data_IF_972425897872
#
_entry.id   IF_972425897872
#
_cell.length_a   1.000
_cell.length_b   1.000
_cell.length_c   1.000
_cell.angle_alpha   90.00
_cell.angle_beta   90.00
_cell.angle_gamma   90.00
#
_symmetry.space_group_name_H-M   'P 1'
#
loop_
_entity.id
_entity.type
_entity.pdbx_description
1 polymer ?
#
# COMPACT_ATOMS: atom_id res chain seq x y z
N UNK A 1 -11.54 -33.36 60.35
CA UNK A 1 -10.38 -32.48 60.94
C UNK A 1 -9.29 -31.75 59.64
N UNK A 2 -10.21 -30.87 59.00
CA UNK A 2 -9.57 -30.16 57.60
C UNK A 2 -10.64 -28.87 57.24
N UNK A 3 -10.37 -27.87 57.85
CA UNK A 3 -11.00 -26.74 57.76
C UNK A 3 -10.65 -25.54 57.87
N UNK A 4 -9.15 -25.26 57.46
CA UNK A 4 -8.38 -23.65 57.96
C UNK A 4 -7.77 -23.50 56.92
N UNK A 5 -7.37 -24.09 55.67
CA UNK A 5 -6.42 -23.35 54.90
C UNK A 5 -7.00 -22.55 53.81
N UNK A 6 -8.21 -22.86 53.45
CA UNK A 6 -8.56 -21.69 52.73
C UNK A 6 -9.08 -20.12 51.95
N UNK A 7 -8.98 -19.70 53.46
CA UNK A 7 -8.98 -17.83 53.31
C UNK A 7 -7.65 -17.60 53.35
N UNK A 8 -6.28 -18.50 53.30
CA UNK A 8 -4.69 -18.32 53.00
C UNK A 8 -4.72 -17.54 51.32
N UNK A 9 -5.40 -18.92 51.05
CA UNK A 9 -5.02 -18.85 49.08
C UNK A 9 -6.09 -17.82 48.68
N UNK A 10 -6.66 -17.13 49.29
CA UNK A 10 -7.88 -16.34 48.68
C UNK A 10 -7.18 -14.95 49.04
N UNK A 11 -6.72 -14.97 50.10
CA UNK A 11 -5.59 -13.32 50.12
C UNK A 11 -4.77 -13.07 49.20
N UNK A 12 -3.86 -14.53 49.19
CA UNK A 12 -2.62 -14.63 47.84
C UNK A 12 -3.11 -14.05 46.80
N UNK A 13 -4.49 -14.71 46.43
CA UNK A 13 -4.91 -14.28 44.81
C UNK A 13 -5.00 -13.04 44.51
N UNK A 14 -5.90 -12.33 46.15
CA UNK A 14 -5.87 -10.68 45.42
C UNK A 14 -5.22 -9.98 45.48
N UNK A 15 -3.70 -10.23 46.40
CA UNK A 15 -2.28 -9.73 46.12
C UNK A 15 -2.05 -9.86 44.68
N UNK A 16 -2.27 -11.11 44.01
CA UNK A 16 -1.17 -11.20 43.04
C UNK A 16 -2.79 -10.29 41.89
N UNK A 17 -3.85 -10.30 41.72
CA UNK A 17 -4.59 -9.74 40.89
C UNK A 17 -4.40 -7.88 40.99
N UNK A 18 -4.26 -7.74 42.38
CA UNK A 18 -4.22 -6.37 42.39
C UNK A 18 -2.66 -5.64 41.79
N UNK A 19 -1.41 -6.61 42.09
CA UNK A 19 0.02 -6.08 41.90
C UNK A 19 0.16 -6.73 39.95
N UNK A 20 -0.98 -7.30 39.23
CA UNK A 20 -0.62 -7.15 38.02
C UNK A 20 -1.59 -5.42 37.04
N UNK A 21 -1.93 -5.08 38.35
CA UNK A 21 -2.38 -3.61 37.66
C UNK A 21 -1.53 -2.27 37.85
N UNK A 22 -0.63 -2.82 38.72
CA UNK A 22 0.58 -1.45 39.16
C UNK A 22 2.01 -1.25 38.83
N UNK A 23 1.79 -2.43 37.78
CA UNK A 23 2.87 -2.16 36.78
C UNK A 23 2.49 -1.74 35.55
N UNK A 24 2.94 -0.13 35.18
CA UNK A 24 3.15 0.61 34.08
C UNK A 24 3.55 -0.29 32.93
N UNK A 25 2.86 -0.32 31.66
CA UNK A 25 3.42 -1.52 30.57
C UNK A 25 4.77 -0.74 29.89
N UNK A 26 5.37 -1.90 30.18
CA UNK A 26 6.74 -1.68 29.86
C UNK A 26 7.07 -0.66 28.20
N UNK A 27 7.78 0.36 28.92
CA UNK A 27 7.30 1.49 28.02
C UNK A 27 8.82 1.17 26.89
N UNK A 28 8.24 0.63 25.78
CA UNK A 28 9.43 0.09 24.77
C UNK A 28 10.21 1.50 24.61
N UNK A 29 10.93 1.44 24.74
CA UNK A 29 12.42 2.55 24.79
C UNK A 29 12.78 2.44 23.19
N UNK A 30 11.87 2.35 22.15
CA UNK A 30 12.36 2.64 21.05
C UNK A 30 14.12 3.13 20.75
N UNK A 31 15.13 2.43 21.13
CA UNK A 31 16.70 3.33 20.61
C UNK A 31 16.14 3.49 19.12
N UNK A 32 16.42 4.54 19.01
CA UNK A 32 16.18 4.97 17.95
C UNK A 32 17.50 5.64 17.35
N UNK A 33 18.27 4.75 17.14
CA UNK A 33 19.27 5.63 16.25
C UNK A 33 19.42 6.20 14.71
N UNK A 34 19.03 7.48 14.80
CA UNK A 34 18.59 7.54 13.17
C UNK A 34 19.87 7.41 12.28
N UNK A 35 19.19 6.31 11.22
CA UNK A 35 20.94 6.10 10.24
C UNK A 35 19.90 6.94 8.96
N UNK A 36 20.89 8.25 8.50
CA UNK A 36 21.10 9.10 7.43
C UNK A 36 20.96 8.12 6.15
N UNK A 37 19.77 7.72 5.57
CA UNK A 37 19.96 7.81 4.34
C UNK A 37 19.79 8.50 3.53
N UNK A 38 19.61 8.59 2.58
CA UNK A 38 19.11 9.74 1.20
C UNK A 38 18.16 9.00 -0.24
N UNK A 39 17.18 8.48 0.97
CA UNK A 39 16.24 8.25 -0.39
C UNK A 39 15.83 9.11 -1.40
N UNK A 40 15.80 8.54 -2.78
CA UNK A 40 14.95 9.74 -3.50
C UNK A 40 13.51 9.52 -3.48
N UNK A 41 12.73 8.42 -2.69
CA UNK A 41 11.74 7.87 -2.97
C UNK A 41 10.73 7.79 -1.49
N UNK A 42 10.65 8.92 -0.54
CA UNK A 42 10.21 8.92 0.43
C UNK A 42 8.66 9.78 0.17
N UNK A 43 7.81 9.16 1.19
CA UNK A 43 6.30 9.95 1.19
C UNK A 43 6.84 11.27 2.07
N UNK A 44 6.89 12.14 1.19
CA UNK A 44 6.54 13.75 1.87
C UNK A 44 5.09 13.46 2.10
N UNK A 45 4.91 13.95 3.85
CA UNK A 45 3.74 14.00 4.52
C UNK A 45 3.09 15.19 3.80
N UNK A 46 3.59 16.47 3.30
CA UNK A 46 2.98 17.46 2.28
C UNK A 46 2.10 16.95 0.94
N UNK A 47 2.14 15.61 0.39
CA UNK A 47 1.80 14.98 -0.61
C UNK A 47 0.85 14.06 -0.44
N UNK A 48 0.47 13.49 0.82
CA UNK A 48 -0.32 12.98 1.14
C UNK A 48 -1.88 13.35 0.91
N UNK A 49 -2.90 12.61 0.87
CA UNK A 49 -3.84 13.93 0.30
C UNK A 49 -4.63 13.40 1.93
N UNK A 50 -5.10 14.32 1.98
CA UNK A 50 -6.32 15.08 3.14
C UNK A 50 -6.35 13.50 4.39
N UNK A 51 -6.67 12.41 3.67
CA UNK A 51 -7.32 11.68 4.43
C UNK A 51 -6.84 10.44 4.99
N UNK A 52 -5.52 10.15 4.53
CA UNK A 52 -4.31 9.59 4.55
C UNK A 52 -3.37 10.23 5.48
N UNK A 53 -3.46 11.44 5.93
CA UNK A 53 -2.96 12.06 6.72
C UNK A 53 -3.77 12.30 7.57
N UNK A 54 -4.90 12.35 7.82
CA UNK A 54 -5.68 12.43 9.06
C UNK A 54 -5.26 11.18 9.74
N UNK A 55 -5.64 10.21 8.91
CA UNK A 55 -5.10 8.45 9.08
C UNK A 55 -3.92 8.30 10.33
N UNK A 56 -2.94 8.64 9.54
CA UNK A 56 -1.67 8.86 10.19
C UNK A 56 -1.79 9.62 11.25
N UNK A 57 -1.98 10.97 10.84
CA UNK A 57 -2.16 11.83 12.22
C UNK A 57 -2.76 11.35 13.45
N UNK A 58 -3.45 10.58 13.80
CA UNK A 58 -4.32 10.23 14.67
C UNK A 58 -3.65 9.21 15.71
N UNK A 59 -1.81 8.33 15.17
CA UNK A 59 -1.75 7.47 16.29
C UNK A 59 -1.91 6.38 16.49
N UNK A 60 -3.15 5.82 15.96
CA UNK A 60 -3.71 4.63 16.92
C UNK A 60 -3.16 3.69 16.32
N UNK A 61 -2.24 3.42 15.83
CA UNK A 61 -1.62 2.36 15.21
C UNK A 61 -0.16 2.71 15.36
N UNK A 62 0.54 2.46 16.41
CA UNK A 62 1.92 2.20 17.11
C UNK A 62 2.72 1.76 15.59
N UNK A 63 2.26 0.85 14.80
CA UNK A 63 2.71 0.78 13.67
C UNK A 63 3.40 1.76 12.57
N UNK A 64 2.89 2.59 12.65
CA UNK A 64 2.99 3.66 11.84
C UNK A 64 2.61 5.32 11.86
N UNK A 65 4.15 6.04 12.08
CA UNK A 65 4.22 7.35 12.40
C UNK A 65 4.90 8.08 11.64
N UNK A 66 4.66 9.47 12.06
CA UNK A 66 5.46 10.42 11.65
C UNK A 66 6.65 11.06 12.53
N UNK A 67 7.74 11.22 11.81
CA UNK A 67 9.05 11.77 11.98
C UNK A 67 9.56 12.68 11.18
N UNK A 68 10.15 13.91 12.42
CA UNK A 68 10.63 15.09 11.80
C UNK A 68 12.34 14.83 11.20
N UNK A 69 12.47 14.66 9.95
CA UNK A 69 13.71 14.44 9.53
C UNK A 69 14.47 15.58 8.71
N UNK A 70 15.17 16.13 9.19
CA UNK A 70 15.90 17.59 8.94
C UNK A 70 14.47 18.49 8.09
N UNK A 71 13.51 18.39 9.08
CA UNK A 71 12.71 19.72 8.39
C UNK A 71 11.27 18.87 7.22
N UNK A 72 11.37 17.50 7.26
CA UNK A 72 10.71 17.09 6.46
C UNK A 72 9.94 15.83 7.15
N UNK A 73 9.05 15.63 7.21
CA UNK A 73 7.82 15.29 7.96
C UNK A 73 7.64 13.52 6.90
N UNK A 74 8.17 12.41 7.46
CA UNK A 74 8.17 11.12 7.03
C UNK A 74 7.48 10.14 7.58
N UNK A 75 6.75 9.69 6.97
CA UNK A 75 5.87 8.35 7.49
C UNK A 75 6.94 7.00 7.71
N UNK A 76 7.20 6.18 9.01
CA UNK A 76 7.88 5.18 9.22
C UNK A 76 6.66 3.92 9.66
N UNK A 77 7.17 3.00 9.17
CA UNK A 77 6.95 1.58 9.56
C UNK A 77 8.43 0.62 9.80
N UNK A 78 8.10 -0.27 11.34
CA UNK A 78 9.53 -0.60 11.86
C UNK A 78 10.84 -0.05 11.67
N UNK A 79 11.24 0.93 12.04
CA UNK A 79 11.95 2.33 12.04
C UNK A 79 12.59 2.17 10.05
N UNK A 80 11.98 1.96 9.41
CA UNK A 80 11.85 2.23 8.14
C UNK A 80 10.96 2.95 7.27
N UNK A 81 11.28 3.92 6.45
CA UNK A 81 10.43 4.93 5.63
C UNK A 81 9.80 4.18 4.84
N UNK A 82 8.60 4.91 4.86
CA UNK A 82 7.53 4.39 3.45
C UNK A 82 7.75 4.70 2.41
N UNK A 83 7.80 4.04 1.63
CA UNK A 83 7.77 4.82 -0.42
C UNK A 83 6.43 5.13 -0.77
N UNK A 84 5.16 4.52 -0.17
CA UNK A 84 4.20 4.55 -0.54
C UNK A 84 2.71 3.90 0.59
N UNK A 85 1.88 4.95 0.15
CA UNK A 85 1.02 4.38 1.10
C UNK A 85 -0.46 4.60 0.70
N UNK A 86 -1.62 3.95 1.04
CA UNK A 86 -2.88 4.21 0.71
C UNK A 86 -3.79 3.51 0.97
N UNK A 87 -5.13 4.19 1.78
CA UNK A 87 -6.45 3.81 2.29
C UNK A 87 -7.29 3.28 1.31
N UNK A 88 -8.08 1.85 1.68
CA UNK A 88 -8.97 1.28 1.01
C UNK A 88 -10.32 1.93 0.99
N UNK A 89 -11.04 2.40 -0.42
CA UNK A 89 -12.10 3.14 -0.50
C UNK A 89 -13.21 3.20 0.81
N UNK A 90 -13.34 1.89 1.31
CA UNK A 90 -13.76 2.05 2.82
C UNK A 90 -12.91 2.67 4.24
N UNK A 91 -12.07 2.77 4.04
CA UNK A 91 -11.22 3.34 5.22
C UNK A 91 -10.90 2.42 5.79
N UNK A 92 -10.95 0.74 5.88
CA UNK A 92 -11.03 -0.10 7.16
C UNK A 92 -9.45 -0.41 6.54
N UNK A 93 -8.75 -0.85 5.56
CA UNK A 93 -7.94 -1.20 5.43
C UNK A 93 -6.26 0.02 4.95
N UNK A 94 -5.34 -0.16 5.07
CA UNK A 94 -4.13 0.53 4.97
C UNK A 94 -3.05 -0.36 4.01
N UNK A 95 -2.86 -0.11 2.99
CA UNK A 95 -1.72 -1.05 2.42
C UNK A 95 -0.66 0.15 2.28
N UNK A 96 1.02 -0.35 2.07
CA UNK A 96 1.97 0.25 2.46
C UNK A 96 3.24 -0.60 2.03
N UNK A 97 4.07 0.59 1.42
CA UNK A 97 5.43 -0.66 0.61
C UNK A 97 6.62 0.60 1.62
N UNK A 98 7.31 -0.58 1.91
CA UNK A 98 8.17 -0.17 2.07
C UNK A 98 9.80 -1.33 2.49
N UNK A 99 11.19 -0.82 2.69
CA UNK A 99 12.09 -1.67 2.33
C UNK A 99 12.39 -2.62 3.29
N UNK A 100 12.29 -3.93 3.39
CA UNK A 100 12.41 -4.95 4.41
C UNK A 100 13.97 -4.57 4.84
N UNK A 101 14.11 -5.36 6.38
CA UNK A 101 15.36 -5.30 6.54
C UNK A 101 16.29 -6.13 6.21
N UNK A 102 15.98 -6.62 4.97
CA UNK A 102 17.22 -7.00 3.94
C UNK A 102 18.08 -6.32 4.04
N UNK A 103 19.56 -7.04 3.49
CA UNK A 103 20.94 -6.00 3.45
C UNK A 103 20.88 -5.30 1.71
N UNK A 104 19.91 -5.66 0.98
CA UNK A 104 19.51 -4.93 -0.16
C UNK A 104 18.42 -4.15 -0.04
N UNK A 105 19.01 -2.61 -0.64
CA UNK A 105 17.93 -1.37 -0.83
C UNK A 105 16.99 -2.09 -2.54
N UNK A 106 17.02 -3.20 -2.46
CA UNK A 106 16.61 -3.37 -4.48
C UNK A 106 15.08 -3.93 -3.51
N UNK A 107 15.02 -4.29 -2.56
CA UNK A 107 13.63 -4.98 -1.73
C UNK A 107 12.52 -4.46 -2.22
N UNK A 108 11.53 -4.54 -1.97
CA UNK A 108 10.30 -3.94 -1.08
C UNK A 108 9.35 -4.83 -0.93
N UNK A 109 8.70 -4.22 0.57
CA UNK A 109 7.91 -5.37 1.01
C UNK A 109 6.22 -4.57 1.06
N UNK A 110 5.22 -5.01 0.73
CA UNK A 110 3.72 -4.67 0.81
C UNK A 110 3.26 -5.30 1.95
N UNK A 111 2.86 -4.15 2.92
CA UNK A 111 1.83 -4.69 4.01
C UNK A 111 0.53 -3.94 4.27
N UNK A 112 -0.51 -5.18 4.42
CA UNK A 112 -1.95 -4.79 4.53
C UNK A 112 -1.77 -4.67 6.09
N UNK A 113 -2.58 -3.14 6.67
CA UNK A 113 -2.61 -3.16 8.15
C UNK A 113 -4.22 -3.19 8.09
N UNK A 114 -4.51 -3.83 8.38
CA UNK A 114 -6.49 -4.10 9.28
C UNK A 114 -6.94 -2.90 10.33
N UNK A 115 -7.82 -1.97 9.82
CA UNK A 115 -7.94 -1.03 10.93
C UNK A 115 -8.69 -1.02 12.03
N UNK A 116 -9.77 -2.16 12.06
CA UNK A 116 -10.35 -2.56 13.17
C UNK A 116 -9.19 -3.50 14.59
N UNK A 117 -8.64 -3.84 14.18
CA UNK A 117 -7.93 -4.57 15.22
C UNK A 117 -6.30 -4.35 15.12
N UNK A 118 -5.69 -3.36 14.47
CA UNK A 118 -4.14 -3.54 14.25
C UNK A 118 -3.61 -4.65 13.39
N UNK A 119 -3.51 -5.68 13.18
CA UNK A 119 -3.87 -6.25 12.65
C UNK A 119 -2.52 -6.00 11.35
N UNK A 120 -1.34 -6.53 11.01
CA UNK A 120 -0.36 -6.27 10.09
C UNK A 120 -0.28 -7.89 9.49
N UNK A 121 -0.36 -7.56 8.03
CA UNK A 121 0.26 -8.74 7.33
C UNK A 121 0.74 -8.30 5.82
N UNK A 122 2.23 -8.70 6.05
CA UNK A 122 2.81 -8.44 4.73
C UNK A 122 2.00 -9.58 3.24
N UNK A 123 1.37 -9.02 2.26
CA UNK A 123 0.92 -9.67 1.14
C UNK A 123 1.45 -9.70 0.45
N UNK A 124 2.52 -9.11 -0.14
CA UNK A 124 3.78 -9.46 -0.97
C UNK A 124 5.03 -8.68 -1.17
N UNK A 125 6.22 -9.32 -1.43
CA UNK A 125 7.43 -8.92 -1.58
C UNK A 125 7.99 -9.09 -3.03
N UNK A 126 8.78 -7.97 -3.54
CA UNK A 126 8.94 -7.69 -4.84
C UNK A 126 9.83 -9.03 -5.00
N UNK A 127 10.15 -9.36 -5.92
CA UNK A 127 11.03 -10.77 -6.71
C UNK A 127 12.01 -9.83 -7.57
N UNK A 128 12.16 -8.41 -7.32
CA UNK A 128 12.53 -7.45 -8.38
C UNK A 128 13.22 -6.15 -7.51
N UNK A 129 13.77 -5.45 -8.19
CA UNK A 129 14.62 -4.08 -7.62
C UNK A 129 13.42 -3.06 -7.04
N UNK A 130 13.98 -2.37 -6.40
CA UNK A 130 12.80 -1.63 -5.90
C UNK A 130 12.47 -0.83 -6.83
N UNK A 131 13.69 -0.32 -7.37
CA UNK A 131 13.69 0.88 -8.39
C UNK A 131 12.01 0.25 -9.96
N UNK A 132 11.65 -0.60 -10.07
CA UNK A 132 11.22 -1.37 -10.97
C UNK A 132 9.64 -0.60 -10.97
N UNK A 133 9.55 -0.65 -9.02
CA UNK A 133 7.90 0.26 -8.80
C UNK A 133 8.28 1.90 -9.51
N UNK A 134 7.53 2.08 -10.45
CA UNK A 134 7.25 3.38 -10.76
C UNK A 134 6.09 4.50 -10.51
N UNK A 135 4.75 3.56 -9.19
CA UNK A 135 3.74 4.52 -9.28
C UNK A 135 3.86 3.97 -7.83
N UNK A 136 3.05 4.97 -7.28
CA UNK A 136 2.12 4.78 -6.10
C UNK A 136 1.68 3.57 -5.89
N UNK A 137 0.67 3.37 -4.69
CA UNK A 137 0.00 2.03 -4.59
C UNK A 137 -1.57 2.60 -5.05
N UNK A 138 -2.30 2.19 -5.38
CA UNK A 138 -3.71 2.32 -5.74
C UNK A 138 -4.56 1.04 -5.42
N UNK A 139 -5.63 1.58 -4.77
CA UNK A 139 -7.08 0.46 -4.45
C UNK A 139 -7.63 0.51 -5.85
N UNK A 140 -7.81 -0.82 -6.05
CA UNK A 140 -8.67 -1.15 -7.13
C UNK A 140 -9.75 -1.89 -6.22
N UNK A 141 -11.18 -0.80 -5.99
CA UNK A 141 -12.10 -1.50 -5.09
C UNK A 141 -11.59 -1.67 -3.88
N UNK A 142 -12.06 -3.01 -3.09
CA UNK A 142 -11.45 -3.48 -1.73
C UNK A 142 -10.83 -4.77 -1.72
N UNK A 143 -10.41 -5.13 -2.89
CA UNK A 143 -9.74 -6.47 -3.04
C UNK A 143 -8.47 -6.69 -3.57
N UNK A 144 -8.35 -5.57 -4.45
CA UNK A 144 -7.51 -5.36 -5.29
C UNK A 144 -6.50 -4.06 -4.60
N UNK A 145 -4.62 -4.11 -5.24
CA UNK A 145 -4.29 -3.24 -5.17
C UNK A 145 -3.50 -3.34 -6.62
N UNK A 146 -3.29 -2.26 -7.27
CA UNK A 146 -2.45 -2.51 -8.21
C UNK A 146 -1.00 -1.16 -8.11
N UNK A 147 -0.17 -1.00 -9.00
CA UNK A 147 1.24 -0.25 -9.43
C UNK A 147 1.78 -0.78 -10.79
N UNK A 148 2.36 0.58 -11.07
CA UNK A 148 3.13 0.45 -12.27
C UNK A 148 4.66 -0.03 -12.14
N UNK A 149 5.15 -0.82 -12.89
CA UNK A 149 6.50 -0.64 -12.83
C UNK A 149 7.02 -0.58 -14.74
N UNK A 150 8.78 -0.87 -14.37
CA UNK A 150 9.65 -0.53 -15.75
C UNK A 150 9.27 -2.01 -16.61
N UNK A 151 9.20 -1.86 -17.66
CA UNK A 151 9.05 -3.04 -18.72
C UNK A 151 10.22 -2.98 -19.84
N UNK A 152 10.77 -1.76 -20.19
CA UNK A 152 11.66 -1.91 -21.28
C UNK A 152 11.26 0.07 -21.28
N UNK A 153 12.01 0.42 -23.17
CA UNK A 153 12.21 1.59 -23.49
C UNK A 153 10.83 1.26 -23.97
N UNK A 154 9.85 2.10 -23.87
CA UNK A 154 8.61 2.60 -24.47
C UNK A 154 7.29 1.34 -23.81
N UNK A 155 7.64 1.17 -22.56
CA UNK A 155 6.18 -0.05 -21.91
C UNK A 155 6.35 0.22 -20.47
N UNK A 156 5.28 0.39 -20.05
CA UNK A 156 4.61 0.29 -18.79
C UNK A 156 4.26 -1.16 -18.29
N UNK A 157 4.79 -1.81 -16.94
CA UNK A 157 3.80 -3.17 -16.57
C UNK A 157 3.00 -2.29 -15.60
N UNK A 158 1.66 -3.13 -15.56
CA UNK A 158 0.47 -2.70 -14.07
C UNK A 158 0.81 -4.09 -13.69
N UNK A 159 1.16 -4.21 -12.31
CA UNK A 159 0.60 -5.29 -11.47
C UNK A 159 -0.60 -4.86 -10.67
N UNK A 160 -1.16 -5.70 -10.84
CA UNK A 160 -2.47 -6.24 -9.95
C UNK A 160 -2.35 -7.25 -8.51
N UNK A 161 -2.71 -6.66 -7.62
CA UNK A 161 -2.01 -7.81 -6.51
C UNK A 161 -3.84 -8.12 -6.05
N UNK A 162 -4.04 -9.33 -5.96
CA UNK A 162 -5.19 -9.58 -4.89
C UNK A 162 -4.76 -9.33 -3.40
N UNK A 163 -5.37 -8.89 -2.65
CA UNK A 163 -5.21 -8.59 -1.39
C UNK A 163 -5.31 -9.48 -0.40
N UNK A 164 -6.51 -10.33 -0.71
CA UNK A 164 -6.49 -11.66 -0.06
C UNK A 164 -5.67 -12.94 0.39
N UNK A 165 -5.40 -13.15 -1.09
CA UNK A 165 -4.41 -14.40 -1.67
C UNK A 165 -3.21 -13.70 -1.72
N UNK A 166 -2.94 -12.68 -2.25
CA UNK A 166 -1.06 -12.02 -2.40
C UNK A 166 -0.95 -12.24 -3.54
N UNK A 167 -1.67 -13.30 -4.53
CA UNK A 167 -1.61 -13.25 -5.85
C UNK A 167 -1.50 -12.05 -6.81
N UNK A 168 -0.40 -12.01 -7.55
CA UNK A 168 0.01 -11.07 -8.93
C UNK A 168 -0.60 -11.29 -10.12
N UNK A 169 -1.18 -10.57 -11.40
CA UNK A 169 -1.14 -10.84 -12.24
C UNK A 169 -0.74 -9.19 -12.91
N UNK A 170 -0.21 -9.46 -14.63
CA UNK A 170 0.46 -8.60 -14.96
C UNK A 170 -0.14 -7.69 -16.23
N UNK A 171 -0.67 -6.40 -16.56
CA UNK A 171 -0.97 -6.06 -17.71
C UNK A 171 0.13 -5.25 -18.35
N UNK A 172 -0.10 -4.69 -19.69
CA UNK A 172 1.25 -4.12 -20.09
C UNK A 172 0.57 -2.94 -20.82
N UNK A 173 1.03 -1.97 -20.69
CA UNK A 173 1.10 -0.46 -21.58
C UNK A 173 2.13 -0.43 -21.92
N UNK A 174 1.45 -0.05 -23.69
CA UNK A 174 2.92 0.24 -24.33
C UNK A 174 2.34 1.68 -25.70
N UNK A 175 3.37 2.50 -25.77
CA UNK A 175 3.62 3.83 -26.12
C UNK A 175 4.10 3.72 -27.81
N UNK A 176 3.35 4.43 -28.79
CA UNK A 176 4.28 4.60 -30.06
C UNK A 176 5.09 5.05 -29.57
N UNK A 177 6.40 4.38 -30.52
CA UNK A 177 7.98 4.28 -30.32
C UNK A 177 8.54 5.58 -31.59
N UNK A 178 7.98 5.48 -32.60
CA UNK A 178 7.95 6.39 -33.57
C UNK A 178 7.46 7.70 -33.75
N UNK A 179 8.07 8.33 -34.96
CA UNK A 179 7.38 9.96 -34.61
C UNK A 179 7.16 10.40 -35.86
N UNK A 180 6.62 9.26 -36.99
CA UNK A 180 6.08 9.35 -38.25
C UNK A 180 4.81 8.59 -37.66
N UNK A 181 4.27 7.84 -36.61
CA UNK A 181 2.80 7.81 -35.91
C UNK A 181 2.31 8.92 -34.67
N UNK A 182 1.17 8.71 -34.94
CA UNK A 182 0.04 9.35 -33.79
C UNK A 182 0.98 9.15 -32.34
N UNK A 183 0.58 9.88 -31.53
CA UNK A 183 0.95 9.44 -30.30
C UNK A 183 -0.21 8.70 -29.60
N UNK A 184 -0.40 7.30 -29.33
CA UNK A 184 -1.24 6.89 -29.22
C UNK A 184 -0.74 5.25 -27.97
N UNK A 185 -1.76 5.29 -26.45
CA UNK A 185 -1.21 4.35 -25.67
C UNK A 185 -2.17 3.25 -25.95
N UNK A 186 -1.16 2.13 -25.52
CA UNK A 186 -1.87 0.29 -25.92
C UNK A 186 -1.68 -0.07 -24.50
N UNK A 187 -2.92 -0.48 -23.67
CA UNK A 187 -3.11 -1.28 -22.61
C UNK A 187 -3.55 -2.98 -22.94
N UNK A 188 -2.99 -3.89 -22.60
CA UNK A 188 -3.55 -5.41 -22.79
C UNK A 188 -3.52 -5.30 -21.15
N UNK A 189 -4.76 -6.11 -21.22
CA UNK A 189 -5.21 -6.09 -19.82
C UNK A 189 -4.44 -7.57 -19.15
N UNK A 190 -4.78 -8.41 -18.05
CA UNK A 190 -4.84 -9.01 -17.09
C UNK A 190 -5.42 -10.43 -18.10
N UNK A 191 -6.61 -10.26 -18.81
CA UNK A 191 -7.37 -10.64 -19.55
C UNK A 191 -6.85 -11.29 -21.17
N UNK A 192 -5.87 -10.42 -21.14
CA UNK A 192 -5.77 -10.09 -22.50
C UNK A 192 -6.39 -9.64 -23.44
N UNK A 193 -7.28 -8.60 -23.03
CA UNK A 193 -8.16 -7.62 -23.50
C UNK A 193 -7.12 -6.63 -24.23
N UNK A 194 -7.56 -6.04 -25.01
CA UNK A 194 -6.60 -4.78 -25.57
C UNK A 194 -7.83 -4.09 -25.87
N UNK A 195 -6.71 -2.56 -25.58
CA UNK A 195 -7.59 -1.01 -25.67
C UNK A 195 -6.57 0.01 -26.27
N UNK A 196 -6.71 0.69 -27.35
CA UNK A 196 -6.26 1.51 -27.82
C UNK A 196 -6.79 2.90 -27.62
N UNK A 197 -6.01 3.88 -26.73
CA UNK A 197 -6.36 5.29 -26.66
C UNK A 197 -5.22 6.52 -27.33
N UNK A 198 -5.75 7.32 -27.80
CA UNK A 198 -5.10 8.31 -28.44
C UNK A 198 -4.65 9.21 -27.28
N UNK A 199 -3.54 9.34 -27.65
CA UNK A 199 -2.40 10.27 -26.49
C UNK A 199 -1.48 9.29 -25.93
N UNK A 200 -0.70 9.94 -25.02
CA UNK A 200 0.22 8.93 -24.05
C UNK A 200 0.05 9.36 -22.75
N UNK A 201 -0.41 8.07 -21.76
CA UNK A 201 -0.08 8.00 -20.96
C UNK A 201 0.66 9.22 -19.95
N UNK A 202 -0.08 9.85 -19.02
CA UNK A 202 0.13 10.85 -17.68
C UNK A 202 0.21 9.91 -16.61
N UNK A 203 -1.12 9.48 -16.01
CA UNK A 203 -1.03 8.66 -15.02
C UNK A 203 -2.01 7.76 -15.47
N UNK A 204 -2.11 6.70 -14.27
CA UNK A 204 -3.08 5.20 -13.69
C UNK A 204 -4.08 5.88 -12.83
N UNK A 205 -5.02 6.18 -12.09
CA UNK A 205 -5.70 5.51 -11.06
C UNK A 205 -6.55 5.20 -11.02
N UNK A 206 -7.73 4.92 -10.04
CA UNK A 206 -8.67 4.23 -9.73
C UNK A 206 -10.07 5.08 -9.15
N UNK A 207 -10.96 4.79 -9.70
CA UNK A 207 -12.30 5.52 -9.37
C UNK A 207 -13.39 4.24 -9.37
N UNK A 208 -14.15 4.81 -8.05
CA UNK A 208 -15.52 3.86 -8.47
C UNK A 208 -16.65 4.37 -8.76
N UNK A 209 -17.12 3.89 -10.09
CA UNK A 209 -18.44 4.90 -10.41
C UNK A 209 -19.76 3.72 -10.93
N UNK A 210 -20.55 4.18 -10.13
CA UNK A 210 -21.52 3.55 -9.61
C UNK A 210 -21.65 1.99 -9.05
N UNK A 211 -20.59 2.04 -7.77
CA UNK A 211 -20.22 0.86 -7.14
C UNK A 211 -19.30 -0.06 -7.67
N UNK A 212 -19.09 0.15 -9.29
CA UNK A 212 -17.91 -0.25 -10.27
C UNK A 212 -16.70 -0.26 -10.00
N UNK A 213 -15.75 -0.68 -9.76
CA UNK A 213 -14.20 -0.13 -9.49
C UNK A 213 -13.73 0.02 -11.31
N UNK A 214 -13.03 1.14 -11.14
CA UNK A 214 -12.43 1.68 -12.55
C UNK A 214 -11.39 1.69 -12.96
N UNK A 215 -10.41 1.36 -13.65
CA UNK A 215 -9.11 1.84 -14.19
C UNK A 215 -9.54 3.22 -14.94
N UNK A 216 -8.46 4.26 -14.49
CA UNK A 216 -8.65 5.88 -15.05
C UNK A 216 -7.35 5.68 -16.00
N UNK A 217 -7.17 5.91 -16.93
CA UNK A 217 -6.25 6.32 -17.80
C UNK A 217 -6.16 8.16 -17.73
N UNK A 218 -5.42 8.54 -17.58
CA UNK A 218 -5.55 10.06 -17.96
C UNK A 218 -4.85 10.25 -19.13
N UNK A 219 -4.72 10.95 -20.26
CA UNK A 219 -4.01 11.01 -21.17
C UNK A 219 -3.43 12.45 -21.95
N UNK A 220 -2.98 12.71 -22.60
CA UNK A 220 -1.47 13.67 -23.00
C UNK A 220 -1.56 13.79 -24.01
N UNK A 221 -1.20 15.36 -25.01
CA UNK A 221 -0.51 15.09 -26.08
C UNK A 221 1.18 14.79 -26.08
N UNK A 222 1.64 14.97 -27.32
CA UNK A 222 3.59 14.90 -27.15
C UNK A 222 3.51 16.55 -26.57
N UNK A 223 2.92 17.34 -26.56
CA UNK A 223 3.24 18.81 -26.01
C UNK A 223 2.90 19.00 -24.20
N UNK A 224 2.63 17.37 -23.59
CA UNK A 224 1.85 17.44 -22.31
C UNK A 224 0.75 18.11 -21.96
N UNK A 225 -0.21 18.78 -23.36
CA UNK A 225 -1.39 19.03 -22.97
C UNK A 225 -2.67 17.98 -22.70
N UNK A 226 -3.48 17.89 -21.42
CA UNK A 226 -4.61 17.14 -21.01
C UNK A 226 -5.40 16.91 -21.95
N UNK A 227 -5.55 15.81 -22.92
CA UNK A 227 -6.39 15.07 -23.82
C UNK A 227 -7.71 14.41 -23.56
N UNK A 228 -7.82 14.59 -21.75
CA UNK A 228 -9.28 13.29 -21.71
C UNK A 228 -8.44 12.59 -20.72
N UNK A 229 -9.35 11.84 -20.22
CA UNK A 229 -9.39 10.56 -19.47
C UNK A 229 -10.59 9.30 -20.31
N UNK A 230 -9.60 8.16 -19.93
CA UNK A 230 -10.11 6.83 -20.52
C UNK A 230 -10.61 6.12 -19.17
N UNK A 231 -12.16 5.53 -18.82
CA UNK A 231 -12.59 4.59 -17.97
C UNK A 231 -12.76 3.28 -18.37
N UNK A 232 -12.27 2.63 -17.75
CA UNK A 232 -11.91 0.76 -17.89
C UNK A 232 -12.60 0.60 -16.73
N UNK A 233 -14.43 -0.27 -16.78
CA UNK A 233 -14.37 -1.11 -15.73
C UNK A 233 -13.16 -2.43 -15.36
N UNK A 234 -13.06 -2.73 -14.13
CA UNK A 234 -12.64 -3.73 -13.71
C UNK A 234 -13.28 -4.95 -13.22
N UNK A 235 -13.04 -5.71 -14.00
CA UNK A 235 -13.95 -6.99 -13.98
C UNK A 235 -12.96 -7.81 -13.29
N UNK A 236 -13.55 -8.21 -12.20
CA UNK A 236 -13.00 -9.19 -11.19
C UNK A 236 -12.68 -10.49 -12.09
N UNK A 237 -11.96 -11.41 -12.14
CA UNK A 237 -11.34 -12.53 -13.01
C UNK A 237 -11.80 -13.51 -11.67
N UNK A 238 -12.29 -13.29 -10.07
CA UNK A 238 -12.54 -14.42 -9.51
C UNK A 238 -13.11 -15.06 -10.14
N UNK A 239 -13.28 -16.41 -10.01
CA UNK A 239 -14.43 -17.71 -10.82
C UNK A 239 -15.43 -17.63 -9.55
N UNK A 240 -16.65 -16.86 -9.82
CA UNK A 240 -17.73 -16.79 -8.62
C UNK A 240 -17.65 -18.32 -8.53
N UNK A 241 -16.97 -19.25 -7.22
CA UNK A 241 -17.44 -20.01 -6.61
C UNK A 241 -18.80 -20.14 -6.99
N UNK A 242 -19.87 -21.08 -7.59
CA UNK A 242 -20.88 -21.19 -7.30
C UNK A 242 -20.97 -21.79 -6.04
N UNK A 243 -21.54 -21.34 -5.18
CA UNK A 243 -21.49 -21.83 -3.85
C UNK A 243 -22.82 -22.79 -4.26
N UNK A 244 -23.29 -23.86 -4.46
CA UNK A 244 -24.11 -24.75 -4.90
C UNK A 244 -24.28 -25.16 -3.16
#
# INVERSE_FOLDING_TARGET
MMQKVLPVYFIMLLIFVTSARFFPPPQIQSSFSLVTTNPTNMIDVLKLNQVDYQYISRGEYNTVFLANNQGKKQVYYNDRPLKSLALSPSETQVAFLYPPASQSLDELALVLLEGKNGTTRQIYHTKFASWDVTSDLHWLGENYLFFLRHCGTSCQGITLLDVGTGETRNATLSYSSFTDQPAFTHFKDWLGQEYRMDGFLREVTSQTINSDPHLVFVLEDVAGKYLGSKSIPFISLVPQQKFN
#
